data_IF_065965192645
#
_entry.id   IF_065965192645
#
_cell.length_a   1.000
_cell.length_b   1.000
_cell.length_c   1.000
_cell.angle_alpha   90.00
_cell.angle_beta   90.00
_cell.angle_gamma   90.00
#
_symmetry.space_group_name_H-M   'P 1'
#
loop_
_entity.id
_entity.type
_entity.pdbx_description
1 polymer ?
#
# COMPACT_ATOMS: atom_id res chain seq x y z
N UNK A 1 -23.87 -16.62 9.95
CA UNK A 1 -23.05 -16.48 8.25
C UNK A 1 -22.06 -16.87 8.06
N UNK A 2 -21.58 -17.70 6.79
CA UNK A 2 -20.49 -18.20 7.13
C UNK A 2 -19.38 -17.54 6.39
N UNK A 3 -18.07 -16.74 6.59
CA UNK A 3 -17.92 -16.01 6.17
C UNK A 3 -17.42 -17.31 4.72
N UNK A 4 -16.91 -16.20 3.85
CA UNK A 4 -16.38 -17.23 2.63
C UNK A 4 -14.93 -18.46 2.98
N UNK A 5 -15.54 -19.07 3.13
CA UNK A 5 -14.09 -20.56 3.14
C UNK A 5 -12.98 -20.31 1.70
N UNK A 6 -12.13 -19.66 2.14
CA UNK A 6 -11.11 -19.42 1.29
C UNK A 6 -10.15 -20.85 1.57
N UNK A 7 -10.40 -21.74 2.54
CA UNK A 7 -9.31 -22.65 2.88
C UNK A 7 -10.06 -23.65 1.89
N UNK A 8 -9.95 -23.71 0.64
CA UNK A 8 -10.31 -24.83 -0.06
C UNK A 8 -8.84 -25.28 -0.69
N UNK A 9 -9.04 -26.77 -0.96
CA UNK A 9 -7.52 -27.39 -1.40
C UNK A 9 -6.93 -26.90 -2.88
N UNK A 10 -8.04 -26.59 -3.37
CA UNK A 10 -7.86 -25.65 -4.74
C UNK A 10 -7.16 -24.35 -4.41
N UNK A 11 -7.73 -23.50 -3.53
CA UNK A 11 -7.26 -21.97 -3.37
C UNK A 11 -5.74 -22.06 -2.97
N UNK A 12 -5.82 -23.02 -1.55
CA UNK A 12 -4.52 -23.60 -1.06
C UNK A 12 -3.23 -23.96 -1.89
N UNK A 13 -3.78 -25.32 -3.06
CA UNK A 13 -2.68 -25.35 -4.16
C UNK A 13 -2.18 -23.59 -4.82
N UNK A 14 -3.20 -22.77 -5.62
CA UNK A 14 -2.98 -22.09 -5.90
C UNK A 14 -1.66 -21.06 -4.96
N UNK A 15 -1.90 -20.93 -4.16
CA UNK A 15 -1.28 -20.03 -2.67
C UNK A 15 0.03 -20.45 -2.83
N UNK A 16 0.24 -22.18 -2.97
CA UNK A 16 1.17 -23.15 -2.54
C UNK A 16 2.36 -22.75 -4.29
N UNK A 17 1.49 -22.56 -4.83
CA UNK A 17 1.84 -22.51 -6.73
C UNK A 17 3.10 -21.00 -6.38
N UNK A 18 2.17 -20.17 -5.88
CA UNK A 18 3.31 -18.41 -5.90
C UNK A 18 3.68 -18.46 -5.23
N UNK A 19 3.70 -19.07 -3.74
CA UNK A 19 5.14 -19.21 -2.80
C UNK A 19 6.33 -20.03 -3.27
N UNK A 20 6.04 -21.21 -4.47
CA UNK A 20 6.99 -21.71 -5.03
C UNK A 20 8.30 -20.70 -6.03
N UNK A 21 6.94 -19.73 -6.08
CA UNK A 21 7.77 -18.92 -7.17
C UNK A 21 9.35 -17.78 -6.28
N UNK A 22 10.23 -18.03 -6.51
CA UNK A 22 11.27 -16.73 -5.21
C UNK A 22 10.44 -15.19 -5.58
N UNK A 23 10.89 -15.00 -4.12
CA UNK A 23 10.12 -13.88 -4.23
C UNK A 23 11.08 -12.69 -4.42
N UNK A 24 10.53 -11.82 -5.95
CA UNK A 24 11.10 -10.66 -6.33
C UNK A 24 10.40 -9.32 -6.37
N UNK A 25 11.58 -8.63 -5.92
CA UNK A 25 10.76 -7.15 -5.34
C UNK A 25 10.01 -6.48 -6.43
N UNK A 26 8.98 -5.81 -6.40
CA UNK A 26 8.52 -5.11 -7.16
C UNK A 26 9.18 -3.58 -8.39
N UNK A 27 10.39 -3.43 -7.60
CA UNK A 27 11.41 -2.30 -8.06
C UNK A 27 10.78 -1.02 -7.62
N UNK A 28 9.82 -0.89 -7.18
CA UNK A 28 9.38 0.62 -6.60
C UNK A 28 10.59 1.38 -5.50
N UNK A 29 10.96 2.79 -5.76
CA UNK A 29 10.23 3.33 -6.91
C UNK A 29 10.53 3.68 -7.71
N UNK A 30 11.58 3.02 -8.50
CA UNK A 30 12.29 3.05 -9.85
C UNK A 30 11.35 2.90 -10.77
N UNK A 31 10.43 1.83 -10.68
CA UNK A 31 9.44 1.58 -11.99
C UNK A 31 8.39 1.72 -10.91
N UNK A 32 7.38 2.20 -11.75
CA UNK A 32 5.66 2.59 -10.74
C UNK A 32 4.97 2.29 -12.08
N UNK A 33 3.73 1.66 -11.74
CA UNK A 33 2.12 1.93 -12.33
C UNK A 33 1.76 3.25 -12.13
N UNK A 34 0.90 3.69 -12.59
CA UNK A 34 -0.25 4.72 -12.83
C UNK A 34 -1.17 3.87 -11.84
N UNK A 35 -1.77 4.62 -10.57
CA UNK A 35 -3.30 3.90 -10.17
C UNK A 35 -4.34 3.69 -11.39
N UNK A 36 -4.87 2.21 -11.16
CA UNK A 36 -6.24 1.74 -12.21
C UNK A 36 -7.58 2.59 -12.18
N UNK A 37 -8.10 3.43 -12.74
CA UNK A 37 -9.38 3.73 -12.42
C UNK A 37 -10.43 2.35 -12.38
N UNK A 38 -11.52 2.59 -11.81
CA UNK A 38 -12.28 1.79 -10.75
C UNK A 38 -13.43 2.06 -12.33
N UNK A 39 -13.02 0.52 -12.82
CA UNK A 39 -13.87 0.91 -14.48
C UNK A 39 -15.29 -0.13 -13.68
N UNK A 40 -15.11 -0.97 -12.64
CA UNK A 40 -16.48 -1.69 -11.95
C UNK A 40 -17.31 -1.20 -11.39
N UNK A 41 -16.92 0.11 -11.15
CA UNK A 41 -18.47 1.05 -10.30
C UNK A 41 -18.33 2.01 -10.89
N UNK A 42 -19.81 2.19 -11.22
CA UNK A 42 -20.39 3.48 -12.00
C UNK A 42 -20.94 4.00 -11.11
N UNK A 43 -20.99 5.70 -10.86
CA UNK A 43 -21.52 6.59 -9.93
C UNK A 43 -22.08 7.14 -11.08
N UNK A 44 -23.66 7.76 -10.64
CA UNK A 44 -24.56 8.59 -11.29
C UNK A 44 -25.17 9.31 -9.91
N UNK A 45 -24.91 11.04 -10.02
CA UNK A 45 -25.40 11.65 -8.90
C UNK A 45 -26.91 11.76 -9.65
N UNK A 46 -28.18 11.86 -8.65
CA UNK A 46 -29.25 12.65 -9.04
C UNK A 46 -29.70 13.69 -8.87
N UNK A 47 -30.74 14.17 -9.17
CA UNK A 47 -31.19 15.71 -8.94
C UNK A 47 -30.98 16.51 -7.44
N UNK A 48 -31.09 15.36 -6.33
CA UNK A 48 -31.34 15.31 -5.27
C UNK A 48 -29.59 15.88 -4.09
N UNK A 49 -28.64 15.23 -5.24
CA UNK A 49 -26.83 15.33 -4.90
C UNK A 49 -27.23 13.60 -4.42
N UNK A 50 -28.02 12.73 -4.43
CA UNK A 50 -27.10 11.52 -3.44
C UNK A 50 -26.62 10.50 -4.87
N UNK A 51 -25.71 9.98 -4.76
CA UNK A 51 -25.06 9.09 -5.60
C UNK A 51 -25.18 7.63 -5.53
N UNK A 52 -25.56 7.42 -6.65
CA UNK A 52 -26.37 6.08 -6.60
C UNK A 52 -24.43 5.62 -7.54
N UNK A 53 -24.78 3.93 -7.17
CA UNK A 53 -23.66 3.48 -7.43
C UNK A 53 -23.98 1.96 -8.08
N UNK A 54 -23.05 1.67 -9.24
CA UNK A 54 -23.27 0.34 -10.01
C UNK A 54 -22.50 -0.59 -10.02
N UNK A 55 -22.30 -1.86 -8.89
CA UNK A 55 -20.88 -2.45 -9.18
C UNK A 55 -21.58 -3.64 -10.54
N UNK A 56 -20.48 -3.11 -11.59
CA UNK A 56 -20.56 -4.78 -12.66
C UNK A 56 -19.56 -5.75 -12.54
N UNK A 57 -20.52 -6.47 -12.68
CA UNK A 57 -20.09 -8.26 -12.56
C UNK A 57 -19.53 -8.36 -13.80
N UNK A 58 -18.22 -7.87 -14.00
CA UNK A 58 -17.38 -7.96 -15.47
C UNK A 58 -16.32 -9.19 -15.17
N UNK A 59 -16.32 -9.83 -16.63
CA UNK A 59 -15.16 -11.04 -16.72
C UNK A 59 -14.34 -10.54 -17.53
N UNK A 60 -13.94 -9.43 -17.25
CA UNK A 60 -12.49 -8.93 -17.56
C UNK A 60 -11.53 -8.37 -16.06
N UNK A 61 -10.11 -8.68 -16.96
CA UNK A 61 -9.21 -7.73 -15.78
C UNK A 61 -8.89 -6.48 -15.78
N UNK A 62 -9.07 -5.87 -14.59
CA UNK A 62 -9.29 -4.90 -13.58
C UNK A 62 -7.82 -3.81 -13.97
N UNK A 63 -6.96 -4.75 -14.37
CA UNK A 63 -5.11 -4.20 -15.16
C UNK A 63 -5.71 -3.87 -16.73
N UNK A 64 -5.50 -4.97 -17.05
CA UNK A 64 -5.58 -5.16 -19.01
C UNK A 64 -6.43 -4.77 -19.07
N UNK A 65 -7.64 -4.50 -19.01
CA UNK A 65 -9.07 -4.56 -19.16
C UNK A 65 -9.22 -5.90 -20.77
N UNK A 66 -9.10 -6.75 -20.48
CA UNK A 66 -8.98 -8.42 -21.61
C UNK A 66 -9.81 -9.42 -20.36
N UNK A 67 -10.57 -9.85 -21.71
CA UNK A 67 -11.39 -10.96 -20.94
C UNK A 67 -10.45 -12.32 -20.20
N UNK A 68 -11.00 -13.07 -19.47
CA UNK A 68 -10.26 -14.33 -19.24
C UNK A 68 -9.90 -15.47 -20.76
N UNK A 69 -9.33 -16.37 -20.47
CA UNK A 69 -8.83 -17.25 -21.14
C UNK A 69 -8.37 -18.25 -20.87
N UNK A 70 -8.66 -19.77 -21.37
CA UNK A 70 -7.93 -20.45 -21.12
C UNK A 70 -6.87 -20.63 -20.68
N UNK A 71 -5.61 -19.77 -21.38
CA UNK A 71 -4.22 -19.46 -20.90
C UNK A 71 -3.80 -18.83 -20.07
N UNK A 72 -5.16 -17.69 -20.11
CA UNK A 72 -4.75 -17.05 -18.59
C UNK A 72 -5.73 -16.64 -17.88
N UNK A 73 -6.24 -17.19 -16.63
CA UNK A 73 -7.71 -17.48 -16.48
C UNK A 73 -7.61 -16.05 -15.23
N UNK A 74 -8.67 -15.71 -14.93
CA UNK A 74 -9.09 -14.48 -13.74
C UNK A 74 -9.34 -15.10 -12.60
N UNK A 75 -8.33 -14.34 -11.83
CA UNK A 75 -8.45 -14.47 -10.16
C UNK A 75 -9.39 -13.59 -9.45
N UNK A 76 -10.02 -14.00 -8.88
CA UNK A 76 -11.15 -13.17 -7.88
C UNK A 76 -10.52 -12.91 -7.04
N UNK A 77 -10.44 -11.12 -6.43
CA UNK A 77 -10.06 -10.68 -4.77
C UNK A 77 -10.83 -11.72 -3.70
N UNK A 78 -10.32 -12.38 -2.77
CA UNK A 78 -10.74 -12.63 -1.34
C UNK A 78 -11.25 -11.65 -0.49
N UNK A 79 -11.09 -10.47 -1.14
CA UNK A 79 -11.30 -8.91 0.10
C UNK A 79 -13.10 -8.91 0.01
N UNK A 80 -13.23 -8.16 0.62
CA UNK A 80 -14.67 -7.88 1.31
C UNK A 80 -14.96 -6.40 0.81
N UNK A 81 -15.80 -5.67 0.57
CA UNK A 81 -16.09 -4.68 -0.18
C UNK A 81 -16.36 -3.41 1.06
N UNK A 82 -15.57 -2.85 1.47
CA UNK A 82 -15.54 -1.77 2.42
C UNK A 82 -16.49 -0.51 2.30
N UNK A 83 -16.65 -0.05 4.00
CA UNK A 83 -17.62 1.00 4.09
C UNK A 83 -18.86 1.24 4.34
N UNK A 84 -19.51 -0.29 4.84
CA UNK A 84 -20.73 -0.19 5.04
C UNK A 84 -21.27 0.90 5.70
N UNK A 85 -22.27 1.46 5.84
CA UNK A 85 -22.94 2.36 6.65
C UNK A 85 -24.24 1.69 7.39
N UNK A 86 -24.21 1.98 8.23
CA UNK A 86 -25.89 1.78 8.98
C UNK A 86 -26.03 2.85 10.29
N UNK A 87 -27.34 4.02 10.51
CA UNK A 87 -27.95 5.00 10.77
C UNK A 87 -26.88 6.05 10.95
N UNK A 88 -26.20 6.14 9.37
CA UNK A 88 -25.12 7.45 9.35
C UNK A 88 -23.58 6.92 10.07
N UNK A 89 -23.38 6.05 10.49
CA UNK A 89 -21.80 5.66 11.05
C UNK A 89 -21.66 4.12 9.92
N UNK A 90 -20.23 4.24 10.22
CA UNK A 90 -19.38 3.26 9.77
C UNK A 90 -19.32 2.14 10.35
N UNK A 91 -20.36 0.97 10.23
CA UNK A 91 -20.09 -0.44 10.60
C UNK A 91 -18.87 -1.00 10.93
N UNK A 92 -18.79 -1.81 11.98
CA UNK A 92 -17.34 -2.31 12.63
C UNK A 92 -17.70 -3.16 11.75
N UNK A 93 -16.46 -4.23 11.55
CA UNK A 93 -16.17 -5.28 10.31
C UNK A 93 -16.77 -6.78 11.03
N UNK A 94 -17.09 -7.06 11.97
CA UNK A 94 -17.72 -7.84 12.77
C UNK A 94 -19.18 -7.71 12.78
N UNK A 95 -19.77 -6.55 12.45
CA UNK A 95 -21.16 -6.47 12.12
C UNK A 95 -21.76 -6.37 10.64
N UNK A 96 -20.53 -5.88 9.81
CA UNK A 96 -21.04 -5.74 8.36
C UNK A 96 -21.49 -7.20 7.80
N UNK A 97 -22.52 -7.15 7.05
CA UNK A 97 -22.91 -8.28 5.76
C UNK A 97 -21.86 -9.12 4.95
N UNK A 98 -20.81 -10.04 4.84
CA UNK A 98 -19.88 -10.11 4.28
C UNK A 98 -20.68 -9.98 2.61
N UNK A 99 -19.70 -9.27 1.85
CA UNK A 99 -20.01 -8.66 0.34
C UNK A 99 -18.94 -8.74 -0.26
N UNK A 100 -18.80 -9.70 -1.62
CA UNK A 100 -17.49 -9.96 -1.92
C UNK A 100 -16.83 -9.04 -2.75
N UNK A 101 -15.71 -8.78 -2.92
CA UNK A 101 -15.13 -8.04 -4.04
C UNK A 101 -15.44 -8.46 -5.19
N UNK A 102 -15.63 -7.53 -6.32
CA UNK A 102 -15.97 -8.27 -7.80
C UNK A 102 -14.55 -8.21 -8.25
N UNK A 103 -13.59 -7.76 -7.92
CA UNK A 103 -12.99 -7.62 -8.86
C UNK A 103 -12.08 -8.31 -9.41
N UNK A 104 -11.39 -8.36 -10.51
CA UNK A 104 -10.82 -10.08 -11.08
C UNK A 104 -9.50 -9.29 -12.01
N UNK A 105 -8.15 -10.25 -11.75
CA UNK A 105 -6.98 -10.01 -12.43
C UNK A 105 -6.51 -11.33 -12.86
N UNK A 106 -5.93 -10.74 -14.28
CA UNK A 106 -4.78 -12.02 -14.69
C UNK A 106 -3.70 -11.99 -13.25
N UNK A 107 -3.21 -12.95 -13.14
CA UNK A 107 -2.33 -13.32 -12.57
C UNK A 107 -0.50 -12.52 -12.61
N UNK A 108 -0.61 -12.23 -13.89
CA UNK A 108 0.60 -12.04 -14.90
C UNK A 108 0.49 -10.57 -14.23
N UNK A 109 -0.58 -9.79 -14.80
CA UNK A 109 -0.97 -8.32 -14.53
C UNK A 109 -0.62 -8.15 -13.02
N UNK A 110 -1.53 -8.38 -11.83
CA UNK A 110 -1.53 -8.41 -10.79
C UNK A 110 -0.51 -8.30 -10.25
N UNK A 111 0.73 -9.48 -10.57
CA UNK A 111 1.92 -9.54 -10.05
C UNK A 111 2.77 -8.29 -10.28
N UNK A 112 2.47 -7.84 -11.51
CA UNK A 112 3.76 -6.99 -12.31
C UNK A 112 3.36 -5.17 -11.80
N UNK A 113 1.55 -5.66 -11.25
CA UNK A 113 1.14 -4.35 -10.77
C UNK A 113 2.09 -3.32 -9.59
N UNK A 114 1.90 -2.29 -9.64
CA UNK A 114 3.44 -2.00 -8.63
C UNK A 114 2.58 -0.65 -8.19
N UNK A 115 1.65 0.21 -8.50
CA UNK A 115 1.67 1.06 -7.98
C UNK A 115 1.42 1.80 -6.74
N UNK A 116 2.32 3.01 -6.19
CA UNK A 116 1.90 2.67 -4.82
C UNK A 116 2.93 1.83 -3.94
N UNK A 117 3.72 1.04 -4.32
CA UNK A 117 4.17 0.10 -3.97
C UNK A 117 3.11 -1.32 -3.82
N UNK A 118 2.32 -0.99 -4.31
CA UNK A 118 1.48 -2.82 -4.37
C UNK A 118 2.12 -3.81 -4.30
N UNK A 119 2.03 -5.21 -3.57
CA UNK A 119 2.77 -6.56 -3.89
C UNK A 119 2.16 -7.45 -3.97
N UNK A 120 1.60 -8.00 -4.42
CA UNK A 120 0.59 -9.09 -4.31
C UNK A 120 1.25 -9.94 -3.78
N UNK A 121 2.43 -10.76 -4.06
CA UNK A 121 2.96 -11.97 -3.36
C UNK A 121 3.28 -11.39 -1.95
N UNK A 122 3.32 -10.59 -1.18
CA UNK A 122 3.30 -10.17 -0.05
C UNK A 122 2.09 -10.52 0.60
N UNK A 123 0.55 -10.15 -0.04
CA UNK A 123 -0.97 -10.23 0.40
C UNK A 123 -0.95 -11.78 0.44
N UNK A 124 -0.57 -12.61 -0.65
CA UNK A 124 -1.30 -14.29 -1.12
C UNK A 124 -0.52 -15.21 -0.10
N UNK A 125 0.92 -14.64 0.14
CA UNK A 125 1.88 -15.49 1.03
C UNK A 125 1.07 -16.21 2.72
N UNK A 126 1.29 -17.52 3.58
CA UNK A 126 0.53 -17.86 4.16
C UNK A 126 1.00 -17.28 5.58
N UNK A 127 2.73 -16.56 5.49
CA UNK A 127 3.05 -15.92 6.92
C UNK A 127 2.42 -14.73 7.01
N UNK A 128 1.82 -14.21 5.69
CA UNK A 128 1.05 -12.35 5.96
C UNK A 128 -0.07 -12.66 5.77
N UNK A 129 -1.22 -12.63 4.55
CA UNK A 129 -2.80 -12.61 4.62
C UNK A 129 -3.23 -13.80 4.50
N UNK A 130 -2.51 -14.78 3.74
CA UNK A 130 -2.79 -16.20 2.59
C UNK A 130 -4.19 -15.53 2.14
N UNK A 131 -4.39 -14.64 0.81
CA UNK A 131 -5.17 -14.51 0.60
C UNK A 131 -4.75 -13.53 -0.85
N UNK A 132 -5.68 -13.33 -1.83
CA UNK A 132 -5.76 -12.84 -3.33
C UNK A 132 -6.14 -11.47 -2.92
N UNK A 133 -5.51 -10.80 -2.29
CA UNK A 133 -6.02 -9.27 -1.69
C UNK A 133 -5.96 -8.14 -3.21
N UNK A 134 -6.57 -7.49 -3.66
CA UNK A 134 -6.59 -6.14 -4.59
C UNK A 134 -6.10 -5.16 -4.21
N UNK A 135 -5.67 -3.72 -4.75
CA UNK A 135 -5.12 -2.41 -4.26
C UNK A 135 -6.65 -2.01 -3.50
N UNK A 136 -7.37 -2.54 -3.00
CA UNK A 136 -9.17 -1.74 -2.38
C UNK A 136 -8.46 -2.61 -1.04
N UNK A 137 -7.87 -3.61 -0.86
CA UNK A 137 -7.72 -3.96 0.29
C UNK A 137 -6.32 -4.18 0.89
N UNK A 138 -5.92 -3.06 0.80
CA UNK A 138 -4.73 -2.42 1.15
C UNK A 138 -4.25 -1.05 0.93
N UNK A 139 -4.72 -0.13 2.52
CA UNK A 139 -4.05 1.15 2.54
C UNK A 139 -3.10 1.74 2.19
N UNK A 140 -3.20 2.22 0.97
CA UNK A 140 -2.43 2.97 0.01
C UNK A 140 -1.09 3.88 0.94
N UNK A 141 -1.89 4.37 2.17
CA UNK A 141 -0.32 4.92 2.76
C UNK A 141 -0.13 4.39 3.30
N UNK A 142 -0.47 3.61 4.16
CA UNK A 142 0.75 2.78 4.84
C UNK A 142 1.38 1.40 4.17
N UNK A 143 0.88 1.10 2.99
CA UNK A 143 1.65 0.06 1.98
C UNK A 143 2.73 1.10 1.07
N UNK A 144 2.71 2.30 1.23
CA UNK A 144 3.32 2.98 0.48
C UNK A 144 5.12 3.66 1.73
N UNK A 145 4.30 3.35 2.86
CA UNK A 145 5.64 3.38 4.12
C UNK A 145 6.29 2.42 4.21
N UNK A 146 5.86 1.58 3.35
CA UNK A 146 6.54 0.09 3.68
C UNK A 146 6.01 -1.21 5.08
N UNK A 147 4.86 0.00 5.64
CA UNK A 147 3.75 -0.88 6.42
C UNK A 147 2.66 -1.85 6.01
N UNK A 148 3.81 -2.85 6.23
CA UNK A 148 2.50 -3.93 5.02
C UNK A 148 1.80 -4.62 5.60
N UNK A 149 2.42 -5.41 7.09
CA UNK A 149 1.21 -5.55 7.81
C UNK A 149 0.18 -4.35 8.15
N UNK A 150 0.26 -3.78 8.64
CA UNK A 150 -0.43 -2.46 8.77
C UNK A 150 -1.57 -2.59 7.91
N UNK A 151 -1.01 -2.41 6.00
CA UNK A 151 -1.35 -2.19 5.55
C UNK A 151 -3.01 -2.36 5.19
N UNK A 152 -2.34 -4.21 5.37
CA UNK A 152 -3.86 -4.95 5.35
C UNK A 152 -4.93 -5.02 5.97
N UNK A 153 -4.79 -4.11 7.34
CA UNK A 153 -5.63 -4.00 8.62
C UNK A 153 -6.99 -3.98 7.98
N UNK A 154 -7.84 -4.09 8.67
CA UNK A 154 -9.49 -4.07 8.17
C UNK A 154 -9.76 -2.53 8.21
N UNK A 155 -11.57 -2.12 7.81
CA UNK A 155 -11.56 -0.77 8.43
C UNK A 155 -11.25 0.30 6.99
N UNK A 156 -11.03 -0.32 6.24
CA UNK A 156 -10.80 0.81 4.82
C UNK A 156 -11.69 1.79 4.40
N UNK A 157 -11.35 2.87 3.84
CA UNK A 157 -12.41 3.35 3.19
C UNK A 157 -11.77 3.75 1.71
N UNK A 158 -12.81 3.32 0.31
CA UNK A 158 -12.26 2.95 -0.74
C UNK A 158 -12.47 4.38 -1.52
N UNK A 159 -11.00 4.69 -2.20
CA UNK A 159 -11.47 5.70 -3.29
C UNK A 159 -12.73 4.74 -4.65
N UNK A 160 -13.76 6.15 -4.73
CA UNK A 160 -15.07 5.59 -5.62
C UNK A 160 -14.09 5.29 -7.26
N UNK A 161 -13.15 6.53 -7.68
CA UNK A 161 -12.99 6.38 -9.06
C UNK A 161 -11.08 6.11 -9.45
N UNK A 162 -11.08 5.39 -7.90
CA UNK A 162 -9.31 4.77 -8.74
C UNK A 162 -9.64 3.11 -7.21
N UNK A 163 -8.23 2.10 -7.68
CA UNK A 163 -8.01 1.37 -7.01
C UNK A 163 -7.51 1.69 -6.10
N UNK A 164 -7.57 2.33 -4.54
CA UNK A 164 -6.95 3.02 -3.83
C UNK A 164 -8.02 2.39 -2.81
N UNK A 165 -7.34 2.35 -1.38
CA UNK A 165 -8.11 2.67 -0.09
C UNK A 165 -6.91 2.98 0.74
N UNK A 166 -7.78 3.39 2.17
CA UNK A 166 -7.23 4.25 2.61
C UNK A 166 -7.52 3.81 4.75
N UNK A 167 -7.04 3.46 5.61
CA UNK A 167 -7.51 3.52 6.64
C UNK A 167 -7.92 4.71 7.22
N UNK A 168 -9.69 4.65 7.60
CA UNK A 168 -10.48 5.28 7.78
C UNK A 168 -9.98 6.30 8.60
N UNK A 169 -9.37 5.91 9.88
CA UNK A 169 -9.19 6.64 11.07
C UNK A 169 -8.07 7.07 11.25
N UNK A 170 -6.35 6.82 10.31
CA UNK A 170 -5.57 7.51 10.43
C UNK A 170 -5.02 7.73 9.21
N UNK A 171 -5.17 6.85 8.13
CA UNK A 171 -4.48 7.44 6.39
C UNK A 171 -5.87 8.67 5.61
N UNK A 172 -6.88 8.64 5.91
CA UNK A 172 -7.45 9.63 5.17
C UNK A 172 -6.68 10.82 4.97
N UNK A 173 -6.76 11.17 3.08
CA UNK A 173 -5.61 12.20 3.02
C UNK A 173 -6.42 13.65 2.88
N UNK A 174 -5.86 14.32 2.99
CA UNK A 174 -5.87 15.56 3.10
C UNK A 174 -6.39 16.27 1.85
N UNK A 175 -7.67 16.66 1.86
CA UNK A 175 -8.26 16.94 0.61
C UNK A 175 -8.89 16.34 -0.84
N UNK A 176 -9.40 14.82 0.30
CA UNK A 176 -10.31 14.03 -0.28
C UNK A 176 -11.87 14.43 0.14
N UNK A 177 -12.57 14.29 -1.12
CA UNK A 177 -13.97 14.41 -0.49
C UNK A 177 -14.43 13.44 -0.25
N UNK A 178 -15.50 13.26 0.64
CA UNK A 178 -16.21 11.93 1.39
C UNK A 178 -17.65 11.73 0.60
N UNK A 179 -17.90 10.90 -0.26
CA UNK A 179 -18.76 10.45 -0.75
C UNK A 179 -19.86 9.55 -0.69
N UNK A 180 -20.91 9.61 -0.29
CA UNK A 180 -22.02 7.91 0.29
C UNK A 180 -22.50 7.65 -1.10
N UNK A 181 -22.36 6.51 -1.23
CA UNK A 181 -22.60 5.65 -2.69
C UNK A 181 -23.66 4.83 -1.90
N UNK A 182 -24.72 4.31 -2.50
CA UNK A 182 -25.83 3.59 -1.93
C UNK A 182 -25.96 2.85 -3.50
N UNK A 183 -25.56 1.88 -3.36
CA UNK A 183 -25.55 0.73 -4.43
C UNK A 183 -26.72 -0.84 -3.50
N UNK A 184 -27.39 -1.22 -4.76
CA UNK A 184 -28.15 -2.39 -4.82
C UNK A 184 -27.84 -3.80 -4.79
N UNK A 185 -28.25 -4.44 -3.54
CA UNK A 185 -27.65 -5.79 -2.92
C UNK A 185 -29.11 -6.80 -3.19
N UNK A 186 -29.14 -7.28 -2.29
CA UNK A 186 -30.70 -8.25 -1.62
C UNK A 186 -31.14 -6.99 -0.50
N UNK A 187 -30.87 -5.68 -0.75
CA UNK A 187 -30.92 -4.56 0.23
C UNK A 187 -30.30 -3.50 -0.19
N UNK A 188 -31.00 -1.97 -0.65
CA UNK A 188 -30.33 -0.48 -0.81
C UNK A 188 -29.02 -0.70 0.38
N UNK A 189 -27.95 -0.52 -0.25
CA UNK A 189 -26.87 -0.67 0.81
C UNK A 189 -26.26 0.91 0.64
N UNK A 190 -26.15 1.57 1.42
CA UNK A 190 -25.00 3.11 2.08
C UNK A 190 -23.64 2.69 1.94
N UNK A 191 -22.98 3.30 1.05
CA UNK A 191 -21.67 2.95 1.55
C UNK A 191 -20.72 4.26 1.73
N UNK A 192 -19.87 4.71 2.71
CA UNK A 192 -18.90 5.97 3.17
C UNK A 192 -17.75 5.17 2.17
N UNK A 193 -17.35 5.94 1.40
CA UNK A 193 -16.20 6.19 -0.02
C UNK A 193 -15.59 7.58 0.00
N UNK A 194 -14.56 7.38 -0.45
CA UNK A 194 -13.61 8.92 -0.86
C UNK A 194 -13.65 9.35 -2.51
N UNK A 195 -13.40 10.12 -2.75
CA UNK A 195 -13.00 10.81 -4.21
C UNK A 195 -11.40 11.32 -3.71
N UNK A 196 -10.13 10.64 -4.09
CA UNK A 196 -8.76 10.92 -3.34
C UNK A 196 -8.35 12.29 -4.16
N UNK A 197 -7.12 12.59 -4.01
CA UNK A 197 -6.89 13.80 -4.37
C UNK A 197 -6.12 13.89 -5.30
N UNK A 198 -5.78 12.47 -5.87
CA UNK A 198 -5.43 12.65 -6.95
C UNK A 198 -6.83 12.72 -8.57
N UNK A 199 -7.67 12.47 -7.90
CA UNK A 199 -9.12 12.52 -9.19
C UNK A 199 -9.59 14.55 -8.83
N UNK A 200 -9.20 15.34 -7.81
CA UNK A 200 -8.90 16.66 -7.45
C UNK A 200 -8.40 17.72 -8.54
N UNK A 201 -9.28 18.20 -8.50
CA UNK A 201 -8.09 19.76 -10.11
C UNK A 201 -7.51 19.84 -9.71
N UNK A 202 -6.28 20.16 -10.01
CA UNK A 202 -5.14 20.64 -9.24
C UNK A 202 -5.27 21.91 -9.62
N UNK A 203 -5.20 22.74 -8.28
CA UNK A 203 -5.27 24.49 -8.39
C UNK A 203 -3.98 24.85 -8.84
N UNK A 204 -3.68 25.58 -9.84
CA UNK A 204 -2.10 26.05 -10.78
C UNK A 204 -1.43 26.54 -9.28
N UNK A 205 -0.49 26.27 -9.12
CA UNK A 205 0.88 26.73 -7.89
C UNK A 205 1.13 28.12 -8.36
N UNK A 206 0.17 28.74 -7.30
CA UNK A 206 0.84 30.50 -7.38
C UNK A 206 1.99 30.87 -7.39
N UNK A 207 3.30 30.27 -6.46
CA UNK A 207 4.54 30.01 -6.30
C UNK A 207 5.11 28.19 -6.33
N UNK A 208 6.01 28.14 -6.40
CA UNK A 208 7.14 27.35 -6.18
C UNK A 208 7.79 27.12 -5.16
N UNK A 209 7.71 26.06 -3.86
CA UNK A 209 8.36 26.06 -2.47
C UNK A 209 9.84 25.60 -3.21
N UNK A 210 10.97 25.59 -2.52
CA UNK A 210 11.56 24.91 -2.82
C UNK A 210 12.53 23.97 -1.73
N UNK A 211 11.83 22.68 -2.57
CA UNK A 211 11.77 21.41 -1.77
C UNK A 211 12.30 19.97 -2.26
N UNK A 212 13.56 19.79 -2.64
CA UNK A 212 13.87 18.47 -2.51
C UNK A 212 13.17 17.53 -1.96
N UNK A 213 12.56 16.58 -2.75
CA UNK A 213 11.82 15.44 -2.03
C UNK A 213 12.86 14.81 -1.16
N UNK A 214 13.92 14.86 -0.74
CA UNK A 214 14.59 14.00 -0.16
C UNK A 214 14.88 14.97 0.87
N UNK A 215 14.74 14.88 2.44
CA UNK A 215 14.95 15.73 3.62
C UNK A 215 15.93 16.41 4.21
N UNK A 216 17.42 15.99 3.63
CA UNK A 216 18.83 15.81 3.56
C UNK A 216 19.04 16.41 2.39
N UNK A 217 18.80 17.16 1.16
CA UNK A 217 19.38 17.09 0.44
C UNK A 217 20.41 18.42 0.55
N UNK A 218 21.93 17.74 0.55
CA UNK A 218 23.15 18.80 0.54
C UNK A 218 23.39 18.96 -1.04
N UNK A 219 22.40 18.21 -2.05
CA UNK A 219 22.88 19.14 -2.98
C UNK A 219 22.88 20.28 -3.87
N UNK A 220 23.94 21.18 -3.94
CA UNK A 220 24.16 22.27 -4.64
C UNK A 220 23.88 21.92 -6.26
N UNK A 221 22.92 22.84 -6.78
CA UNK A 221 22.27 22.59 -8.32
C UNK A 221 21.01 23.82 -8.03
N UNK A 222 20.61 23.89 -9.49
CA UNK A 222 19.29 24.66 -10.14
C UNK A 222 17.77 23.78 -9.59
N UNK A 223 17.17 24.08 -9.04
CA UNK A 223 16.09 23.40 -8.61
C UNK A 223 15.20 23.70 -10.18
N UNK A 224 14.20 22.60 -10.43
CA UNK A 224 13.40 22.62 -11.31
C UNK A 224 12.04 22.67 -10.68
N UNK A 225 11.23 23.92 -11.12
CA UNK A 225 9.98 23.61 -10.75
C UNK A 225 8.78 22.24 -11.31
N UNK A 226 8.09 21.73 -10.51
CA UNK A 226 6.62 20.74 -11.03
C UNK A 226 5.65 21.19 -12.07
N UNK A 227 5.39 21.13 -12.77
CA UNK A 227 4.66 21.76 -13.76
C UNK A 227 2.86 21.28 -13.07
N UNK A 228 2.78 20.28 -11.83
CA UNK A 228 1.57 20.04 -11.16
C UNK A 228 1.39 20.27 -9.83
N UNK A 229 2.75 20.61 -9.46
CA UNK A 229 1.99 21.30 -7.43
C UNK A 229 3.17 22.17 -7.38
N UNK A 230 3.35 22.84 -6.03
CA UNK A 230 3.99 23.67 -5.49
C UNK A 230 5.42 23.62 -5.56
N UNK A 231 5.81 22.66 -5.79
CA UNK A 231 7.32 22.00 -5.18
C UNK A 231 8.74 22.13 -6.76
N UNK A 232 9.96 22.27 -6.24
CA UNK A 232 10.61 22.32 -6.80
C UNK A 232 11.88 21.21 -6.88
N UNK A 233 12.53 20.63 -7.72
CA UNK A 233 13.41 19.51 -7.24
C UNK A 233 14.32 19.36 -7.79
N UNK A 234 15.81 18.63 -7.52
CA UNK A 234 16.72 18.57 -8.47
C UNK A 234 16.37 17.26 -9.33
N UNK A 235 17.39 17.48 -10.64
CA UNK A 235 16.41 16.69 -11.68
C UNK A 235 17.20 15.06 -10.77
N UNK A 236 17.87 14.94 -10.92
CA UNK A 236 19.28 14.18 -10.30
C UNK A 236 18.73 13.42 -8.58
N UNK A 237 17.50 14.29 -8.22
CA UNK A 237 17.24 13.57 -7.06
C UNK A 237 16.11 12.73 -6.81
N UNK A 238 15.08 12.83 -8.61
CA UNK A 238 13.83 12.03 -8.75
C UNK A 238 14.74 10.08 -8.44
N UNK A 239 13.56 9.61 -7.95
CA UNK A 239 13.64 8.26 -7.83
C UNK A 239 13.25 7.31 -8.64
N UNK A 240 12.11 8.08 -9.24
CA UNK A 240 11.09 7.88 -10.58
C UNK A 240 11.77 7.74 -11.54
N UNK A 241 11.93 6.69 -12.15
CA UNK A 241 12.70 6.89 -13.25
C UNK A 241 11.56 6.32 -14.82
N UNK A 242 10.79 5.30 -14.48
CA UNK A 242 9.71 5.05 -15.38
C UNK A 242 8.28 5.04 -14.73
N UNK A 243 7.77 5.32 -15.58
CA UNK A 243 5.71 4.98 -15.26
C UNK A 243 5.35 3.94 -16.21
N UNK A 244 4.61 2.97 -15.91
CA UNK A 244 4.47 2.29 -17.32
C UNK A 244 5.12 1.57 -18.40
N UNK A 245 6.48 1.46 -17.46
CA UNK A 245 7.77 1.27 -18.77
C UNK A 245 8.14 2.60 -19.38
N UNK A 246 7.52 3.27 -19.52
CA UNK A 246 7.71 4.64 -20.47
C UNK A 246 8.70 5.60 -19.29
N UNK A 247 9.51 6.32 -19.66
CA UNK A 247 10.03 7.45 -19.12
C UNK A 247 9.52 8.44 -18.16
N UNK A 248 9.09 8.85 -16.88
CA UNK A 248 8.65 9.89 -16.12
C UNK A 248 8.61 10.76 -16.53
N UNK A 249 7.52 11.69 -16.74
CA UNK A 249 7.85 12.97 -17.19
C UNK A 249 9.10 14.27 -16.75
N UNK A 250 10.11 14.45 -17.26
CA UNK A 250 11.11 15.22 -16.18
C UNK A 250 10.58 16.29 -15.60
N UNK A 251 9.78 16.85 -16.22
CA UNK A 251 9.01 17.91 -15.14
C UNK A 251 8.12 18.04 -14.08
N UNK A 252 8.25 16.52 -13.77
CA UNK A 252 6.76 16.38 -12.63
C UNK A 252 8.14 15.93 -11.40
N UNK A 253 7.65 16.42 -10.30
CA UNK A 253 8.55 15.91 -8.90
C UNK A 253 8.04 14.40 -8.93
N UNK A 254 8.47 13.26 -7.90
CA UNK A 254 8.42 12.32 -7.73
C UNK A 254 6.99 12.03 -7.29
N UNK A 255 6.37 13.08 -6.21
CA UNK A 255 5.21 12.57 -5.91
C UNK A 255 4.11 12.51 -6.64
N UNK A 256 3.89 13.97 -7.72
CA UNK A 256 3.36 14.26 -8.97
C UNK A 256 3.21 13.15 -9.89
N UNK A 257 4.39 13.18 -9.86
CA UNK A 257 4.75 11.48 -10.89
C UNK A 257 4.29 10.01 -10.89
N UNK A 258 4.00 10.13 -9.43
CA UNK A 258 3.65 9.05 -8.72
C UNK A 258 1.86 9.17 -8.41
N UNK A 259 1.44 10.21 -8.57
CA UNK A 259 0.08 10.47 -8.08
C UNK A 259 -0.19 10.86 -6.71
N UNK A 260 0.59 11.01 -6.06
CA UNK A 260 0.53 11.31 -4.71
C UNK A 260 1.51 10.82 -3.77
N UNK A 261 2.22 10.22 -4.02
CA UNK A 261 3.26 9.18 -3.21
C UNK A 261 4.16 8.62 -3.57
N UNK A 262 5.15 9.20 -2.81
CA UNK A 262 6.60 8.28 -2.33
C UNK A 262 6.83 9.12 -1.13
N UNK A 263 7.19 7.67 -0.35
CA UNK A 263 8.11 7.93 0.36
C UNK A 263 9.62 7.29 0.72
N UNK A 264 10.35 8.31 0.85
CA UNK A 264 11.35 7.83 1.02
C UNK A 264 12.17 6.67 2.77
N UNK A 265 12.41 5.49 2.41
CA UNK A 265 12.87 4.46 3.60
C UNK A 265 14.17 4.27 3.39
N UNK A 266 14.57 4.16 4.43
CA UNK A 266 15.84 3.45 4.68
C UNK A 266 15.73 2.35 5.17
N UNK A 267 16.51 1.41 4.85
CA UNK A 267 16.36 0.04 4.94
C UNK A 267 17.63 -0.29 5.38
N UNK A 268 18.26 -0.06 5.44
CA UNK A 268 19.75 0.19 5.78
C UNK A 268 19.95 -0.57 7.48
N UNK A 269 20.62 -1.62 7.43
CA UNK A 269 20.68 -2.33 9.05
C UNK A 269 22.34 -2.58 8.79
N UNK A 270 23.05 -2.35 9.62
CA UNK A 270 24.27 -3.06 10.30
C UNK A 270 24.60 -4.20 10.11
N UNK A 271 25.29 -5.20 9.14
CA UNK A 271 25.93 -6.46 9.67
C UNK A 271 26.68 -6.96 10.33
N UNK A 272 28.28 -6.61 9.98
CA UNK A 272 29.29 -7.10 10.43
C UNK A 272 30.58 -6.41 9.85
N UNK A 273 31.36 -5.34 10.82
CA UNK A 273 32.84 -4.90 10.48
C UNK A 273 32.50 -4.07 9.58
N UNK A 274 31.37 -3.13 9.60
CA UNK A 274 31.07 -2.10 9.10
C UNK A 274 30.16 -2.00 7.38
N UNK A 275 29.65 -3.27 6.98
CA UNK A 275 28.92 -3.50 6.06
C UNK A 275 27.61 -3.66 6.64
N UNK A 276 27.00 -2.61 6.06
CA UNK A 276 25.09 -2.65 5.85
C UNK A 276 24.39 -3.24 5.16
N UNK A 277 23.61 -4.14 5.44
CA UNK A 277 22.72 -4.91 4.36
C UNK A 277 21.64 -3.23 4.10
N UNK A 278 21.55 -3.46 2.94
CA UNK A 278 20.06 -2.77 2.09
C UNK A 278 19.61 -3.97 1.60
N UNK A 279 18.22 -3.75 2.11
CA UNK A 279 17.04 -4.71 1.82
C UNK A 279 16.23 -3.81 0.71
N UNK A 280 16.26 -2.28 0.49
CA UNK A 280 15.50 -1.27 -0.41
C UNK A 280 15.52 -1.61 -2.01
N UNK A 281 16.79 -2.46 -2.60
CA UNK A 281 16.60 -2.71 -4.03
C UNK A 281 16.92 -4.88 -4.04
N UNK A 282 16.91 -4.90 -3.14
CA UNK A 282 17.53 -6.76 -3.43
C UNK A 282 17.08 -7.58 -2.07
N UNK A 283 16.01 -7.47 -1.67
CA UNK A 283 15.64 -8.23 0.01
C UNK A 283 14.50 -8.97 -0.19
N UNK A 284 14.30 -9.46 0.81
CA UNK A 284 12.92 -10.74 0.99
C UNK A 284 11.65 -10.21 1.77
N UNK A 285 11.19 -10.89 2.02
CA UNK A 285 9.88 -10.71 2.87
C UNK A 285 10.37 -10.09 4.33
N UNK A 286 11.23 -10.53 5.02
CA UNK A 286 12.13 -9.81 6.42
C UNK A 286 11.83 -8.28 5.72
N UNK A 287 11.87 -7.83 5.30
CA UNK A 287 12.19 -5.61 5.03
C UNK A 287 10.79 -5.67 6.01
N UNK A 288 9.53 -6.32 5.63
CA UNK A 288 8.92 -5.50 6.12
C UNK A 288 8.02 -5.76 7.87
N UNK A 289 9.33 -6.44 8.17
CA UNK A 289 9.62 -6.00 9.65
C UNK A 289 9.44 -4.93 10.73
N UNK A 290 8.55 -4.44 11.25
CA UNK A 290 8.43 -3.76 11.78
C UNK A 290 9.40 -2.69 13.08
N UNK A 291 9.35 -1.55 13.12
CA UNK A 291 10.30 -1.10 14.67
C UNK A 291 9.21 -1.09 15.74
N UNK A 292 9.32 -1.99 17.23
CA UNK A 292 8.78 -1.78 18.00
C UNK A 292 9.88 -1.17 19.31
N UNK A 293 9.57 0.07 19.52
CA UNK A 293 10.51 0.38 20.79
C UNK A 293 10.93 -0.36 21.81
N UNK A 294 9.63 -0.57 22.64
CA UNK A 294 9.60 -1.26 23.74
C UNK A 294 8.82 -2.31 23.99
N UNK A 295 8.40 -3.68 23.08
CA UNK A 295 7.88 -4.56 23.02
C UNK A 295 7.57 -5.20 21.86
N UNK A 296 9.52 -5.07 21.13
CA UNK A 296 9.77 -6.37 20.18
C UNK A 296 9.51 -7.71 20.47
N UNK A 297 8.14 -8.38 19.17
CA UNK A 297 7.74 -9.71 19.76
C UNK A 297 9.29 -10.66 18.72
N UNK A 298 10.23 -10.20 17.92
CA UNK A 298 11.10 -10.92 17.15
C UNK A 298 12.69 -10.23 17.80
N UNK A 299 13.63 -10.91 17.05
CA UNK A 299 14.99 -10.37 17.65
C UNK A 299 15.84 -10.87 15.96
N UNK A 300 16.61 -10.06 16.07
CA UNK A 300 17.62 -10.14 14.76
C UNK A 300 18.69 -10.89 15.19
N UNK A 301 19.39 -11.86 14.85
CA UNK A 301 20.77 -12.59 15.02
C UNK A 301 21.30 -13.04 13.70
N UNK A 302 22.67 -13.08 13.95
CA UNK A 302 23.93 -13.52 13.09
C UNK A 302 23.72 -14.79 13.18
N UNK A 303 24.18 -15.59 12.11
CA UNK A 303 24.52 -16.74 11.60
C UNK A 303 25.56 -17.21 10.43
N UNK A 304 26.68 -17.80 10.36
CA UNK A 304 27.40 -18.55 9.27
C UNK A 304 26.57 -19.37 8.82
N UNK A 305 26.41 -18.84 7.42
CA UNK A 305 25.49 -19.71 6.63
C UNK A 305 26.72 -20.83 5.83
N UNK A 306 26.82 -22.12 5.58
CA UNK A 306 27.51 -22.50 4.12
C UNK A 306 26.74 -21.91 3.06
N UNK A 307 27.22 -21.37 2.28
CA UNK A 307 27.06 -20.99 0.93
C UNK A 307 27.26 -21.94 -0.60
N UNK A 308 28.31 -22.49 -0.07
CA UNK A 308 28.82 -22.92 -1.37
C UNK A 308 30.18 -24.50 -0.58
N UNK A 309 30.50 -25.36 -1.48
CA UNK A 309 31.09 -25.96 -0.87
C UNK A 309 32.31 -26.43 -2.25
N UNK A 310 33.56 -26.14 -2.34
CA UNK A 310 34.46 -25.78 -3.19
C UNK A 310 35.57 -26.75 -2.80
N UNK A 311 35.87 -27.97 -3.44
CA UNK A 311 37.14 -28.61 -3.04
C UNK A 311 37.23 -29.24 -1.71
N UNK A 312 36.35 -29.23 -0.85
CA UNK A 312 36.86 -30.02 0.56
C UNK A 312 36.51 -28.20 1.47
N UNK A 313 36.61 -27.35 0.82
CA UNK A 313 36.66 -26.01 1.90
C UNK A 313 34.75 -25.43 1.95
N UNK A 314 34.98 -25.37 2.97
CA UNK A 314 32.88 -24.92 3.31
C UNK A 314 33.35 -22.85 3.07
N UNK A 315 32.60 -22.33 2.26
CA UNK A 315 32.67 -20.95 1.94
C UNK A 315 31.88 -20.63 3.27
N UNK A 316 31.78 -19.97 4.22
CA UNK A 316 30.79 -19.64 4.67
C UNK A 316 30.22 -18.55 4.91
N UNK A 317 29.29 -17.73 4.52
CA UNK A 317 28.97 -16.47 4.60
C UNK A 317 27.92 -15.54 5.94
N UNK A 318 28.02 -14.22 6.73
CA UNK A 318 27.49 -13.71 7.94
C UNK A 318 25.90 -13.73 7.32
N UNK A 319 25.07 -14.41 7.83
CA UNK A 319 23.65 -14.16 7.25
C UNK A 319 22.59 -13.38 8.56
N UNK A 320 22.01 -12.64 8.34
CA UNK A 320 20.79 -12.49 9.17
C UNK A 320 19.85 -13.27 9.30
N UNK A 321 19.34 -13.11 10.29
CA UNK A 321 17.50 -14.37 10.58
C UNK A 321 16.72 -13.50 11.75
N UNK A 322 15.75 -13.22 11.42
CA UNK A 322 15.05 -13.13 12.60
C UNK A 322 14.24 -14.71 13.70
N UNK A 323 14.18 -14.54 14.76
CA UNK A 323 13.36 -15.17 15.68
C UNK A 323 12.56 -14.89 16.47
N UNK A 324 11.03 -15.44 16.98
CA UNK A 324 10.52 -15.24 17.45
C UNK A 324 10.93 -15.12 19.53
N UNK A 325 10.76 -13.76 19.65
CA UNK A 325 11.04 -14.24 21.63
C UNK A 325 9.89 -14.76 22.24
N UNK A 326 8.86 -14.32 21.46
CA UNK A 326 7.63 -15.07 22.45
C UNK A 326 6.48 -15.60 21.12
N UNK A 327 5.21 -16.19 21.57
CA UNK A 327 4.72 -16.68 20.86
C UNK A 327 3.98 -15.26 19.87
N UNK A 328 3.75 -15.52 18.76
CA UNK A 328 3.36 -14.68 17.86
C UNK A 328 1.78 -14.22 17.31
N UNK A 329 0.70 -14.40 17.70
CA UNK A 329 -0.77 -14.89 17.29
C UNK A 329 -0.70 -14.51 15.70
N UNK A 330 -1.20 -15.79 14.80
CA UNK A 330 -1.70 -15.48 13.41
C UNK A 330 -2.43 -14.45 13.00
N UNK A 331 -2.05 -12.89 12.02
CA UNK A 331 -2.34 -12.17 12.09
C UNK A 331 -1.64 -10.82 12.84
N UNK A 332 -0.71 -11.14 13.96
CA UNK A 332 -0.12 -9.98 14.72
C UNK A 332 0.65 -9.63 14.22
N UNK A 333 1.50 -8.47 13.92
CA UNK A 333 3.02 -7.91 13.32
C UNK A 333 4.34 -8.16 14.04
N UNK A 334 5.22 -8.97 13.24
CA UNK A 334 6.39 -8.88 13.30
C UNK A 334 6.80 -7.74 13.69
N UNK A 335 7.80 -7.53 14.97
CA UNK A 335 8.14 -6.18 15.31
C UNK A 335 9.90 -6.50 16.03
N UNK A 336 10.76 -5.55 15.10
CA UNK A 336 11.85 -5.68 16.00
C UNK A 336 12.78 -4.90 16.49
N UNK A 337 13.63 -4.58 17.46
CA UNK A 337 14.19 -2.69 17.44
C UNK A 337 15.28 -2.79 16.80
N UNK A 338 15.31 -1.40 15.98
CA UNK A 338 16.56 -1.33 15.12
C UNK A 338 17.38 -0.46 15.67
N UNK A 339 17.89 -0.92 16.58
CA UNK A 339 18.87 -0.36 17.20
C UNK A 339 19.64 1.11 17.15
N UNK A 340 18.72 1.83 16.77
CA UNK A 340 19.05 3.93 17.08
C UNK A 340 17.68 4.10 16.95
N UNK A 341 17.81 5.43 17.77
CA UNK A 341 16.30 6.29 17.97
C UNK A 341 15.89 6.22 16.66
N UNK A 342 15.06 5.87 15.65
CA UNK A 342 14.70 6.49 14.08
C UNK A 342 15.03 7.74 14.38
N UNK A 343 15.52 8.02 13.46
CA UNK A 343 16.64 9.51 12.54
C UNK A 343 15.52 10.27 11.89
N UNK A 344 14.48 10.44 12.47
CA UNK A 344 13.25 11.31 12.26
C UNK A 344 12.11 11.08 12.15
N UNK A 345 11.62 9.53 11.99
CA UNK A 345 10.63 9.24 11.76
C UNK A 345 9.94 8.53 12.97
N UNK A 346 8.57 8.86 13.77
CA UNK A 346 7.69 8.57 14.65
C UNK A 346 7.54 7.09 14.51
N UNK A 347 8.06 6.74 15.53
CA UNK A 347 8.02 5.29 16.29
C UNK A 347 6.02 5.13 16.65
N UNK A 348 5.47 3.93 15.45
CA UNK A 348 3.86 4.24 15.77
C UNK A 348 3.94 2.81 16.93
N UNK A 349 4.79 2.04 17.32
CA UNK A 349 4.60 1.74 18.97
C UNK A 349 3.76 2.10 19.70
N UNK A 350 3.07 0.89 20.51
CA UNK A 350 1.92 1.22 21.72
C UNK A 350 2.24 2.08 22.82
N UNK A 351 3.60 2.15 22.62
CA UNK A 351 4.27 3.16 23.80
C UNK A 351 4.73 4.72 23.22
N UNK A 352 5.15 4.75 21.94
CA UNK A 352 4.99 5.76 21.08
C UNK A 352 3.95 6.71 20.11
N UNK A 353 3.23 5.96 20.21
CA UNK A 353 1.27 6.17 19.34
C UNK A 353 1.67 6.97 20.18
N UNK A 354 1.57 9.17 20.06
CA UNK A 354 0.83 9.99 20.80
C UNK A 354 -0.56 9.49 21.17
N UNK A 355 -0.69 10.27 22.49
CA UNK A 355 -2.06 9.67 22.80
C UNK A 355 -2.70 10.59 21.85
N UNK A 356 -3.48 10.24 21.45
CA UNK A 356 -4.69 10.26 19.75
C UNK A 356 -5.80 10.68 20.92
N UNK A 357 -5.75 12.41 21.61
CA UNK A 357 -6.82 12.46 21.54
C UNK A 357 -7.89 12.60 20.43
N UNK A 358 -8.79 13.20 19.87
CA UNK A 358 -9.40 12.75 18.86
C UNK A 358 -9.24 14.20 18.36
N UNK A 359 -8.67 14.38 17.56
CA UNK A 359 -8.42 15.93 17.23
C UNK A 359 -9.77 16.11 16.38
N UNK A 360 -10.65 16.40 16.57
CA UNK A 360 -11.72 17.06 15.61
C UNK A 360 -10.83 18.51 14.96
N UNK A 361 -10.36 17.83 14.02
CA UNK A 361 -10.03 18.74 12.53
C UNK A 361 -10.53 19.98 12.48
N UNK A 362 -10.65 20.91 13.51
CA UNK A 362 -11.41 22.05 13.47
C UNK A 362 -11.15 22.81 12.21
N UNK A 363 -11.69 22.56 10.99
CA UNK A 363 -11.97 24.02 10.16
C UNK A 363 -11.87 25.24 10.52
N UNK A 364 -10.80 25.86 10.51
CA UNK A 364 -11.15 27.48 10.68
C UNK A 364 -12.66 27.69 9.63
N UNK A 365 -13.00 27.60 10.14
CA UNK A 365 -14.80 28.53 9.51
C UNK A 365 -14.54 29.98 9.20
N UNK A 366 -13.70 30.59 9.69
CA UNK A 366 -13.17 31.98 9.21
C UNK A 366 -12.13 31.84 8.14
N UNK A 367 -10.90 30.85 7.97
CA UNK A 367 -10.66 30.58 6.92
C UNK A 367 -11.04 31.96 5.81
N UNK A 368 -10.95 33.02 5.21
CA UNK A 368 -11.57 33.75 3.86
C UNK A 368 -10.67 33.17 2.81
N UNK A 369 -11.56 32.93 1.93
CA UNK A 369 -11.00 32.75 1.02
C UNK A 369 -9.99 34.20 -0.06
N UNK A 370 -8.64 34.04 0.07
CA UNK A 370 -8.42 35.25 -0.91
C UNK A 370 -8.10 34.28 -2.13
#
# INVERSE_FOLDING_TARGET
MAAQNFDTPEHRAKIGELEAQDYAPNTYPTRTSLHMRRHNLELVEDEEGKVQGTLRNEEICMICEEEGSEEKELFSCDGQISGEMEDGRLMALEERHFRACNSKFHLECIIAYNAGNIDFHYAARTECQGKFLCPLHCCSVCNTEHKKQSAYEAELIECAQCFRAFHSKCCYPAGSEPVKVTMDFEKPTTFQMLVCPSHCHSAPALHHIPACCKPDCMKNGVLQSCRSCIRSFHPRCRAVRQINEMNAPRDQCDVCASEGVIVYIYQFMDLYNGFTLDMSTHGNISRYANNSCSNPNAEMFMKDSCTRKEKKILVLEKRCYLEAKKAIKRGEEVTIKYGDKNNGSPCFCDSCKPLVDPVELQWDKNAKDD
#
